data_IF_932233871609
#
_entry.id   IF_932233871609
#
_cell.length_a   1.000
_cell.length_b   1.000
_cell.length_c   1.000
_cell.angle_alpha   90.00
_cell.angle_beta   90.00
_cell.angle_gamma   90.00
#
_symmetry.space_group_name_H-M   'P 1'
#
loop_
_entity.id
_entity.type
_entity.pdbx_description
1 polymer ?
#
# COMPACT_ATOMS: atom_id res chain seq x y z
N UNK A 1 -21.50 -20.62 -27.27
CA UNK A 1 -22.45 -19.88 -26.97
C UNK A 1 -22.42 -18.78 -28.48
N UNK A 2 -23.80 -18.02 -28.59
CA UNK A 2 -23.46 -17.22 -29.70
C UNK A 2 -24.45 -16.13 -28.66
N UNK A 3 -24.25 -14.78 -28.76
CA UNK A 3 -25.05 -13.52 -28.12
C UNK A 3 -26.15 -13.14 -29.40
N UNK A 4 -27.21 -12.68 -29.38
CA UNK A 4 -28.44 -12.19 -29.94
C UNK A 4 -28.82 -10.78 -29.52
N UNK A 5 -28.56 -9.40 -30.09
CA UNK A 5 -28.52 -8.36 -29.73
C UNK A 5 -29.66 -8.12 -30.05
N UNK A 6 -30.69 -7.44 -29.51
CA UNK A 6 -31.49 -6.57 -29.85
C UNK A 6 -31.50 -5.42 -30.88
N UNK A 7 -32.03 -4.60 -31.56
CA UNK A 7 -31.86 -3.63 -32.42
C UNK A 7 -31.25 -2.61 -31.98
N UNK A 8 -30.83 -1.74 -32.46
CA UNK A 8 -29.79 -0.34 -31.57
C UNK A 8 -30.68 0.75 -31.24
N UNK A 9 -30.57 1.45 -30.59
CA UNK A 9 -31.19 2.30 -30.21
C UNK A 9 -31.16 3.38 -31.28
N UNK A 10 -31.86 4.64 -31.29
CA UNK A 10 -32.07 5.74 -32.54
C UNK A 10 -31.12 6.82 -31.60
N UNK A 11 -31.06 6.79 -30.38
CA UNK A 11 -30.85 8.07 -29.62
C UNK A 11 -30.32 7.79 -27.57
N UNK A 12 -29.86 8.67 -27.00
CA UNK A 12 -29.83 8.76 -25.91
C UNK A 12 -28.13 7.25 -25.50
N UNK A 13 -27.17 7.87 -26.33
CA UNK A 13 -26.24 6.78 -26.14
C UNK A 13 -24.74 7.72 -26.39
N UNK A 14 -23.66 6.95 -25.84
CA UNK A 14 -22.28 8.07 -25.54
C UNK A 14 -21.65 6.56 -27.21
N UNK A 15 -20.85 8.01 -27.47
CA UNK A 15 -19.83 7.64 -28.51
C UNK A 15 -18.20 7.94 -27.56
N UNK A 16 -18.10 6.17 -27.40
CA UNK A 16 -16.77 6.26 -26.08
C UNK A 16 -16.10 5.03 -27.08
N UNK A 17 -14.53 5.62 -26.79
CA UNK A 17 -13.68 4.81 -27.35
C UNK A 17 -13.47 3.32 -26.65
N UNK A 18 -13.57 2.53 -28.06
CA UNK A 18 -13.90 0.70 -27.34
C UNK A 18 -13.07 0.42 -27.06
N UNK A 19 -11.56 1.06 -26.50
CA UNK A 19 -10.75 0.46 -26.06
C UNK A 19 -10.79 0.66 -24.74
N UNK A 20 -11.83 1.24 -24.16
CA UNK A 20 -12.54 1.34 -22.84
C UNK A 20 -12.78 -0.05 -22.49
N UNK A 21 -13.91 -0.72 -23.25
CA UNK A 21 -14.50 -1.39 -23.18
C UNK A 21 -13.36 -3.41 -23.21
N UNK A 22 -12.75 -2.87 -23.61
CA UNK A 22 -12.21 -3.93 -24.64
C UNK A 22 -10.43 -4.05 -23.75
N UNK A 23 -10.07 -2.60 -22.85
CA UNK A 23 -8.85 -2.82 -21.61
C UNK A 23 -9.01 -4.05 -20.89
N UNK A 24 -8.33 -4.88 -20.72
CA UNK A 24 -7.91 -5.96 -19.43
C UNK A 24 -7.80 -5.94 -18.40
N UNK A 25 -7.10 -4.83 -18.01
CA UNK A 25 -6.41 -3.81 -17.03
C UNK A 25 -7.44 -3.88 -15.84
N UNK A 26 -8.61 -3.71 -16.52
CA UNK A 26 -9.87 -3.00 -15.92
C UNK A 26 -10.84 -4.10 -15.40
N UNK A 27 -11.73 -4.04 -14.57
CA UNK A 27 -12.49 -4.94 -13.57
C UNK A 27 -13.79 -4.12 -14.53
N UNK A 28 -14.88 -5.25 -14.67
CA UNK A 28 -16.09 -5.14 -15.38
C UNK A 28 -16.55 -3.87 -14.50
N UNK A 29 -16.79 -3.65 -12.89
CA UNK A 29 -17.01 -2.70 -12.27
C UNK A 29 -16.07 -1.47 -12.41
N UNK A 30 -15.15 -1.32 -12.72
CA UNK A 30 -14.00 -0.36 -12.96
C UNK A 30 -14.33 0.59 -14.46
N UNK A 31 -14.69 -0.45 -15.72
CA UNK A 31 -15.26 0.20 -16.62
C UNK A 31 -16.59 0.88 -16.40
N UNK A 32 -17.49 0.15 -16.05
CA UNK A 32 -18.43 0.75 -15.87
C UNK A 32 -18.50 2.28 -14.88
N UNK A 33 -17.92 2.51 -13.58
CA UNK A 33 -17.54 3.45 -13.15
C UNK A 33 -16.94 5.03 -14.35
N UNK A 34 -15.85 4.37 -15.49
CA UNK A 34 -15.39 4.97 -15.68
C UNK A 34 -16.29 5.63 -17.47
N UNK A 35 -17.27 4.10 -17.73
CA UNK A 35 -18.14 5.24 -18.67
C UNK A 35 -19.05 6.29 -18.29
N UNK A 36 -19.05 5.59 -16.99
CA UNK A 36 -20.35 6.75 -15.68
C UNK A 36 -20.04 8.01 -15.50
N UNK A 37 -18.68 8.12 -15.69
CA UNK A 37 -17.33 9.61 -15.33
C UNK A 37 -18.30 10.09 -16.58
N UNK A 38 -17.54 9.42 -17.27
CA UNK A 38 -17.43 10.16 -19.39
C UNK A 38 -18.54 10.59 -19.70
N UNK A 39 -19.99 10.40 -19.40
CA UNK A 39 -21.04 10.87 -19.29
C UNK A 39 -21.30 12.21 -18.28
N UNK A 40 -20.82 12.42 -18.13
CA UNK A 40 -21.40 13.68 -17.02
C UNK A 40 -20.01 14.81 -17.91
N UNK A 41 -20.96 16.10 -17.40
CA UNK A 41 -20.68 17.59 -18.21
C UNK A 41 -18.93 17.74 -17.54
N UNK A 42 -18.15 18.42 -18.27
CA UNK A 42 -16.77 18.88 -18.07
C UNK A 42 -16.09 19.28 -16.88
N UNK A 43 -17.15 19.71 -16.21
CA UNK A 43 -17.26 20.44 -15.02
C UNK A 43 -17.30 19.49 -13.82
N UNK A 44 -18.12 18.89 -13.58
CA UNK A 44 -18.90 17.65 -13.11
C UNK A 44 -17.46 16.99 -12.36
N UNK A 45 -17.62 17.43 -10.74
CA UNK A 45 -16.39 17.19 -9.84
C UNK A 45 -17.01 15.57 -8.87
N UNK A 46 -16.21 15.26 -9.06
CA UNK A 46 -16.13 13.47 -9.10
C UNK A 46 -16.41 13.36 -7.19
N UNK A 47 -17.20 13.15 -6.54
CA UNK A 47 -17.47 13.07 -5.39
C UNK A 47 -17.80 11.38 -4.80
N UNK A 48 -16.53 10.62 -4.16
CA UNK A 48 -17.12 9.25 -3.56
C UNK A 48 -17.90 9.16 -2.82
N UNK A 49 -18.56 9.76 -2.15
CA UNK A 49 -19.97 10.32 -1.83
C UNK A 49 -21.04 9.94 -2.76
N UNK A 50 -21.19 10.46 -3.66
CA UNK A 50 -22.46 10.67 -4.71
C UNK A 50 -21.81 8.98 -5.14
N UNK A 51 -20.91 8.66 -5.56
CA UNK A 51 -20.84 7.51 -6.71
C UNK A 51 -21.55 6.30 -5.68
N UNK A 52 -21.32 6.27 -4.56
CA UNK A 52 -21.98 5.47 -3.60
C UNK A 52 -22.83 5.44 -3.70
N UNK A 53 -23.92 6.68 -3.89
CA UNK A 53 -25.42 6.25 -3.68
C UNK A 53 -25.97 6.07 -5.40
N UNK A 54 -25.38 6.56 -6.19
CA UNK A 54 -25.94 5.59 -7.54
C UNK A 54 -25.86 4.42 -7.32
N UNK A 55 -25.35 3.48 -6.54
CA UNK A 55 -25.82 2.23 -6.73
C UNK A 55 -25.90 1.36 -5.54
N UNK A 56 -26.99 2.42 -4.73
CA UNK A 56 -27.35 1.92 -3.29
C UNK A 56 -28.68 1.27 -3.50
N UNK A 57 -29.30 1.42 -4.66
CA UNK A 57 -30.55 0.75 -4.61
C UNK A 57 -30.39 -0.20 -5.55
N UNK A 58 -29.48 -0.45 -5.93
CA UNK A 58 -28.61 -1.92 -6.83
C UNK A 58 -28.63 -2.95 -6.19
N UNK A 59 -29.38 -4.32 -6.72
CA UNK A 59 -28.74 -5.58 -6.34
C UNK A 59 -27.32 -6.11 -5.33
N UNK A 60 -26.54 -4.88 -5.46
CA UNK A 60 -25.17 -5.32 -5.42
C UNK A 60 -24.41 -3.66 -5.64
N UNK A 61 -24.87 -3.06 -4.26
CA UNK A 61 -24.73 -1.83 -3.74
C UNK A 61 -23.05 -1.64 -3.25
N UNK A 62 -21.81 -0.79 -4.42
CA UNK A 62 -21.05 -0.63 -3.55
C UNK A 62 -20.23 -0.18 -2.67
N UNK A 63 -20.17 -0.54 -1.34
CA UNK A 63 -19.62 0.43 -0.27
C UNK A 63 -18.71 0.87 -0.55
N UNK A 64 -18.46 1.87 0.49
CA UNK A 64 -17.11 3.45 0.39
C UNK A 64 -16.08 2.72 -0.07
N UNK A 65 -15.10 1.77 0.25
CA UNK A 65 -14.10 1.01 0.10
C UNK A 65 -13.96 0.59 -1.65
N UNK A 66 -15.11 0.22 -1.89
CA UNK A 66 -15.64 -0.34 -3.55
C UNK A 66 -15.07 0.53 -4.11
N UNK A 67 -15.45 2.03 -3.61
CA UNK A 67 -15.43 3.00 -4.72
C UNK A 67 -14.02 3.45 -4.68
N UNK A 68 -13.61 3.37 -3.60
CA UNK A 68 -11.83 3.76 -3.37
C UNK A 68 -11.05 3.06 -4.63
N UNK A 69 -11.41 1.75 -4.34
CA UNK A 69 -10.55 0.24 -4.61
C UNK A 69 -10.68 0.63 -6.59
N UNK A 70 -12.39 0.86 -6.93
CA UNK A 70 -12.27 1.08 -8.37
C UNK A 70 -11.87 2.44 -8.90
N UNK A 71 -11.99 3.33 -8.08
CA UNK A 71 -10.64 4.71 -8.62
C UNK A 71 -9.31 4.49 -8.04
N UNK A 72 -9.04 3.91 -7.22
CA UNK A 72 -7.13 3.20 -7.66
C UNK A 72 -7.02 2.36 -8.57
N UNK A 73 -7.89 1.27 -8.97
CA UNK A 73 -7.76 0.88 -10.37
C UNK A 73 -7.82 1.77 -11.61
N UNK A 74 -8.98 2.90 -11.64
CA UNK A 74 -8.66 3.69 -12.79
C UNK A 74 -7.77 4.80 -12.90
N UNK A 75 -6.95 4.76 -12.02
CA UNK A 75 -5.72 5.54 -11.59
C UNK A 75 -4.71 4.62 -11.86
N UNK A 76 -4.58 3.42 -11.95
CA UNK A 76 -3.01 2.63 -11.91
C UNK A 76 -3.54 2.00 -13.22
N UNK A 77 -4.87 1.87 -13.99
CA UNK A 77 -4.83 2.23 -15.45
C UNK A 77 -4.29 3.19 -16.63
N UNK A 78 -4.11 4.15 -15.90
CA UNK A 78 -3.67 5.66 -16.16
C UNK A 78 -5.31 6.30 -17.07
N UNK A 79 -6.63 5.84 -16.75
CA UNK A 79 -7.61 6.68 -17.06
C UNK A 79 -8.01 7.79 -16.28
N UNK A 80 -7.40 7.49 -15.32
CA UNK A 80 -7.74 8.94 -14.11
C UNK A 80 -6.52 9.33 -13.60
N UNK A 81 -6.43 10.75 -13.13
CA UNK A 81 -5.27 11.48 -12.58
C UNK A 81 -6.11 12.28 -11.28
N UNK A 82 -5.41 11.58 -10.14
CA UNK A 82 -5.74 12.48 -8.83
C UNK A 82 -4.81 13.64 -8.66
N UNK A 83 -5.04 14.74 -8.32
CA UNK A 83 -4.11 15.55 -7.92
C UNK A 83 -4.84 16.11 -6.37
N UNK A 84 -3.69 16.57 -5.52
CA UNK A 84 -4.36 17.39 -4.54
C UNK A 84 -3.11 18.22 -4.25
N UNK A 85 -3.51 19.66 -4.41
CA UNK A 85 -2.30 20.43 -4.42
C UNK A 85 -2.49 20.32 -2.36
N UNK A 86 -1.06 21.02 -2.19
CA UNK A 86 -1.08 21.35 -0.91
C UNK A 86 -1.36 23.05 -0.61
N UNK A 87 -1.69 23.48 -0.10
CA UNK A 87 -1.95 25.09 0.21
C UNK A 87 -0.63 25.29 0.72
N UNK A 88 0.19 26.85 0.93
CA UNK A 88 1.22 27.41 0.72
C UNK A 88 1.12 27.30 2.30
N UNK A 89 0.30 27.06 3.03
CA UNK A 89 0.15 26.57 4.46
C UNK A 89 0.70 25.47 5.23
N UNK A 90 0.66 24.73 4.43
CA UNK A 90 1.14 22.84 4.13
C UNK A 90 -0.26 22.27 4.70
N UNK A 91 -1.39 22.97 4.68
CA UNK A 91 -2.94 22.71 4.13
C UNK A 91 -3.26 21.64 3.09
N UNK A 92 -3.62 20.30 3.46
CA UNK A 92 -3.62 19.32 2.44
C UNK A 92 -5.37 20.23 1.60
N UNK A 93 -5.15 20.32 0.22
CA UNK A 93 -6.32 20.78 -0.22
C UNK A 93 -7.72 19.86 -1.33
N UNK A 94 -8.49 20.50 -1.20
CA UNK A 94 -9.60 19.59 -2.45
C UNK A 94 -9.09 18.93 -3.19
N UNK A 95 -9.35 17.24 -3.21
CA UNK A 95 -9.21 16.16 -4.13
C UNK A 95 -9.64 16.48 -5.38
N UNK A 96 -8.91 16.41 -6.72
CA UNK A 96 -9.74 16.22 -8.09
C UNK A 96 -9.19 15.33 -8.65
N UNK A 97 -10.23 14.95 -9.58
CA UNK A 97 -10.21 13.77 -10.45
C UNK A 97 -10.16 14.60 -11.78
N UNK A 98 -8.75 13.79 -12.34
CA UNK A 98 -9.27 14.05 -13.80
C UNK A 98 -9.41 12.99 -14.39
N UNK A 99 -10.45 12.86 -15.42
CA UNK A 99 -10.69 11.49 -16.14
C UNK A 99 -10.23 12.09 -17.75
N UNK A 100 -9.95 11.00 -18.08
CA UNK A 100 -9.80 10.54 -19.69
C UNK A 100 -10.01 9.50 -20.53
N UNK A 101 -10.46 9.51 -22.07
CA UNK A 101 -11.14 8.40 -22.38
C UNK A 101 -9.62 7.43 -22.96
N UNK A 102 -8.71 7.81 -22.80
CA UNK A 102 -7.18 6.89 -23.43
C UNK A 102 -6.58 7.28 -21.76
N UNK A 103 -5.51 6.29 -21.79
CA UNK A 103 -4.82 6.06 -20.41
C UNK A 103 -3.77 7.42 -20.84
N UNK A 104 -3.85 8.33 -19.71
CA UNK A 104 -3.10 9.20 -19.92
C UNK A 104 -1.57 8.65 -19.52
N UNK A 105 -0.68 8.50 -20.38
CA UNK A 105 0.90 7.69 -19.85
C UNK A 105 1.53 8.88 -19.64
N UNK A 106 1.79 8.90 -18.08
CA UNK A 106 2.51 9.56 -17.19
C UNK A 106 3.95 8.84 -17.69
N UNK A 107 4.70 9.15 -18.47
CA UNK A 107 6.35 8.82 -18.67
C UNK A 107 6.43 10.26 -18.73
N UNK A 108 7.14 10.53 -17.02
CA UNK A 108 8.05 11.60 -16.91
C UNK A 108 8.76 11.00 -17.60
N UNK A 109 9.76 11.06 -19.05
CA UNK A 109 10.77 10.84 -19.89
C UNK A 109 11.90 11.75 -18.14
N UNK A 110 12.60 11.26 -17.59
CA UNK A 110 13.55 11.71 -17.00
C UNK A 110 14.25 12.17 -18.36
N UNK A 111 14.40 13.43 -18.17
CA UNK A 111 15.11 14.43 -18.85
C UNK A 111 16.80 14.04 -18.52
N UNK A 112 16.88 13.64 -19.35
CA UNK A 112 18.72 12.94 -19.31
C UNK A 112 19.60 14.41 -19.47
N UNK A 113 20.06 14.85 -18.63
CA UNK A 113 20.99 16.00 -18.77
C UNK A 113 21.97 15.74 -19.53
N UNK A 114 21.97 16.14 -20.58
CA UNK A 114 22.81 16.11 -21.56
C UNK A 114 24.42 16.92 -20.97
N UNK A 115 25.27 15.31 -20.86
CA UNK A 115 26.41 16.27 -20.26
C UNK A 115 26.90 17.44 -20.60
N UNK A 116 27.36 18.24 -20.41
CA UNK A 116 28.11 19.64 -20.50
C UNK A 116 29.75 19.16 -20.88
N UNK A 117 30.10 19.10 -21.83
CA UNK A 117 31.60 18.54 -22.07
C UNK A 117 32.31 19.92 -21.38
N UNK A 118 33.58 19.55 -20.37
CA UNK A 118 34.21 19.92 -19.53
C UNK A 118 35.08 20.88 -20.86
N UNK A 119 35.19 22.27 -20.72
CA UNK A 119 36.03 22.87 -21.55
C UNK A 119 37.32 22.72 -20.62
N UNK A 120 38.67 22.40 -21.87
CA UNK A 120 39.92 21.45 -21.41
C UNK A 120 40.52 22.84 -21.77
N UNK A 121 40.99 23.55 -20.58
CA UNK A 121 41.68 24.68 -20.18
C UNK A 121 43.16 23.79 -19.90
N UNK A 122 44.25 23.48 -20.76
CA UNK A 122 45.35 23.26 -20.21
C UNK A 122 46.06 23.97 -19.15
N UNK A 123 46.53 23.09 -18.29
CA UNK A 123 47.63 23.35 -17.64
C UNK A 123 49.16 23.02 -17.56
N UNK A 124 50.25 24.09 -17.90
CA UNK A 124 51.77 24.20 -18.37
C UNK A 124 52.44 22.73 -17.27
N UNK A 125 52.70 21.52 -17.93
CA UNK A 125 53.68 21.05 -17.00
C UNK A 125 54.95 21.80 -16.77
N UNK A 126 55.32 21.52 -15.23
CA UNK A 126 56.79 21.57 -14.96
C UNK A 126 57.03 20.42 -14.36
N UNK A 127 58.03 19.40 -14.76
CA UNK A 127 58.90 18.48 -14.48
C UNK A 127 59.45 18.62 -13.09
N UNK A 128 59.68 17.49 -12.13
CA UNK A 128 60.55 17.42 -11.48
C UNK A 128 60.85 16.04 -11.48
N UNK A 129 61.93 15.42 -11.66
CA UNK A 129 62.40 13.73 -11.16
C UNK A 129 63.09 14.10 -10.03
N UNK A 130 62.57 12.58 -9.85
CA UNK A 130 62.74 12.18 -8.17
C UNK A 130 62.70 10.48 -7.86
N UNK A 131 64.03 9.64 -7.92
CA UNK A 131 63.29 8.42 -7.80
C UNK A 131 63.07 7.70 -6.53
N UNK A 132 62.33 7.07 -6.22
CA UNK A 132 62.17 5.77 -5.36
C UNK A 132 61.27 4.38 -5.18
N UNK A 133 61.85 3.12 -6.07
CA UNK A 133 61.49 2.11 -5.35
C UNK A 133 60.18 1.57 -4.59
N UNK A 134 59.23 0.52 -4.92
CA UNK A 134 58.38 -0.94 -4.36
C UNK A 134 58.52 -0.91 -3.19
N UNK A 135 57.91 -0.71 -2.33
CA UNK A 135 56.91 -1.93 -1.50
C UNK A 135 55.51 -2.15 -1.18
N UNK A 136 55.20 -2.82 -1.19
CA UNK A 136 53.79 -4.13 -1.11
C UNK A 136 52.77 -3.15 -0.06
N UNK A 137 51.57 -3.69 0.09
CA UNK A 137 50.45 -2.86 0.75
C UNK A 137 49.68 -3.26 2.17
N UNK A 138 49.90 -2.62 3.15
CA UNK A 138 49.05 -3.04 4.25
C UNK A 138 48.30 -1.31 4.57
N UNK A 139 46.80 -1.26 4.89
CA UNK A 139 45.87 -0.58 5.68
C UNK A 139 46.01 1.30 5.82
N UNK A 140 45.09 1.73 5.62
CA UNK A 140 43.65 2.24 5.75
C UNK A 140 44.10 3.64 6.07
N UNK A 141 43.21 4.82 5.43
CA UNK A 141 42.84 6.06 5.78
C UNK A 141 42.94 7.37 5.21
N UNK A 142 42.74 7.91 4.21
CA UNK A 142 41.40 9.31 4.14
C UNK A 142 43.03 10.43 4.95
N UNK A 143 42.37 11.78 4.33
CA UNK A 143 41.25 12.66 4.30
C UNK A 143 41.09 13.56 2.81
N UNK A 144 39.60 13.87 3.66
CA UNK A 144 39.04 15.31 2.88
C UNK A 144 39.10 15.93 1.96
N UNK A 145 38.03 16.51 1.35
CA UNK A 145 36.84 16.57 1.42
C UNK A 145 36.20 17.45 -0.29
N UNK A 146 35.45 17.74 -0.61
CA UNK A 146 33.37 17.68 0.43
C UNK A 146 32.70 17.61 -1.68
N UNK A 147 31.44 17.24 -1.24
CA UNK A 147 30.38 17.54 -2.13
C UNK A 147 29.30 16.33 -2.03
N UNK A 148 28.85 15.38 -1.27
CA UNK A 148 27.79 14.97 -1.02
C UNK A 148 27.39 13.82 -0.16
N UNK A 149 26.91 14.07 0.86
CA UNK A 149 27.01 13.43 1.99
C UNK A 149 26.34 11.84 1.55
N UNK A 150 27.33 10.64 2.04
CA UNK A 150 26.20 9.82 2.07
C UNK A 150 26.41 9.54 3.73
N UNK A 151 24.75 9.63 3.61
CA UNK A 151 24.55 9.02 5.47
C UNK A 151 25.40 7.94 5.92
N UNK A 152 26.11 7.72 7.12
CA UNK A 152 26.37 6.49 7.52
C UNK A 152 25.75 5.62 7.52
N UNK A 153 25.77 4.25 7.14
CA UNK A 153 24.70 3.08 6.84
C UNK A 153 24.93 2.84 8.65
N UNK A 154 23.81 2.58 8.78
CA UNK A 154 23.36 2.23 10.58
C UNK A 154 23.23 1.36 10.79
N UNK A 155 24.50 1.07 11.18
CA UNK A 155 24.83 -0.31 12.34
C UNK A 155 23.61 -0.88 13.29
N UNK A 156 22.49 -1.32 13.14
CA UNK A 156 21.41 -1.47 14.87
C UNK A 156 21.86 -2.44 15.76
N UNK A 157 23.66 -2.80 15.46
CA UNK A 157 24.08 -3.09 16.06
C UNK A 157 24.39 -3.26 17.65
N UNK A 158 24.64 -1.19 17.21
CA UNK A 158 25.66 -0.21 17.86
C UNK A 158 23.87 0.21 18.83
N UNK A 159 23.09 -0.17 18.80
CA UNK A 159 21.79 0.82 19.38
C UNK A 159 21.18 -0.44 20.24
N UNK A 160 21.83 -1.29 21.33
CA UNK A 160 21.17 -2.21 21.99
C UNK A 160 20.37 -0.98 23.03
N UNK A 161 19.30 -2.13 23.10
CA UNK A 161 18.08 -1.51 24.63
C UNK A 161 18.93 -2.58 25.50
N UNK A 162 18.79 -1.38 26.55
CA UNK A 162 19.76 -1.56 27.82
C UNK A 162 19.44 -2.41 28.47
N UNK A 163 17.95 -3.20 28.53
CA UNK A 163 17.56 -4.26 29.31
C UNK A 163 17.43 -5.55 28.47
N UNK A 164 17.80 -5.65 26.87
CA UNK A 164 18.13 -6.97 25.92
C UNK A 164 19.18 -7.46 26.02
N UNK A 165 19.63 -8.84 26.15
CA UNK A 165 20.75 -9.60 25.81
C UNK A 165 21.22 -9.44 24.17
N UNK A 166 22.72 -8.80 23.98
CA UNK A 166 23.08 -8.65 22.82
C UNK A 166 22.98 -9.96 21.69
N UNK A 167 22.61 -11.33 22.28
CA UNK A 167 23.05 -12.18 21.47
C UNK A 167 21.31 -12.20 20.54
N UNK A 168 19.51 -11.53 21.61
CA UNK A 168 18.84 -12.28 21.48
C UNK A 168 18.83 -10.66 20.28
N UNK A 169 19.20 -9.36 20.36
CA UNK A 169 19.39 -8.30 19.72
C UNK A 169 19.76 -8.57 18.27
N UNK A 170 21.08 -9.40 18.22
CA UNK A 170 21.57 -9.49 16.99
C UNK A 170 20.86 -10.41 16.19
N UNK A 171 20.14 -11.80 16.43
CA UNK A 171 19.23 -12.53 15.87
C UNK A 171 17.89 -11.61 15.46
N UNK A 172 17.76 -11.03 15.96
CA UNK A 172 16.45 -10.05 15.75
C UNK A 172 16.75 -9.23 14.74
N UNK A 173 18.06 -8.58 14.32
CA UNK A 173 18.88 -7.64 13.49
C UNK A 173 18.92 -8.40 12.31
N UNK A 174 19.69 -9.84 12.51
CA UNK A 174 19.66 -10.79 11.17
C UNK A 174 18.54 -11.01 10.53
N UNK A 175 17.28 -11.16 11.31
CA UNK A 175 15.96 -11.66 10.95
C UNK A 175 15.48 -10.45 10.06
N UNK A 176 15.38 -9.22 10.40
CA UNK A 176 15.25 -8.32 9.31
C UNK A 176 16.81 -8.00 8.26
N UNK A 177 17.15 -7.95 8.47
CA UNK A 177 18.52 -7.61 7.14
C UNK A 177 17.82 -9.01 6.66
N UNK A 178 17.50 -10.60 6.49
CA UNK A 178 17.28 -11.62 5.73
C UNK A 178 15.67 -11.41 5.55
N UNK A 179 15.24 -10.16 5.76
CA UNK A 179 13.80 -9.42 5.37
C UNK A 179 14.06 -8.23 4.61
N UNK A 180 14.77 -7.96 3.74
CA UNK A 180 15.45 -6.64 3.34
C UNK A 180 14.55 -5.56 3.79
N UNK A 181 14.50 -5.59 5.07
CA UNK A 181 13.70 -4.47 5.85
C UNK A 181 14.89 -4.00 7.64
N UNK A 182 15.67 -3.38 7.31
CA UNK A 182 16.95 -3.26 8.24
C UNK A 182 16.42 -2.28 9.06
N UNK A 183 16.74 -2.13 10.23
CA UNK A 183 16.26 -1.33 11.58
C UNK A 183 16.72 -0.03 10.86
N UNK A 184 15.88 1.29 11.22
CA UNK A 184 16.26 2.82 11.36
C UNK A 184 16.10 2.77 12.67
N UNK A 185 17.34 4.18 13.53
CA UNK A 185 17.48 4.67 14.52
C UNK A 185 15.87 4.37 15.38
N UNK A 186 15.11 5.07 14.84
CA UNK A 186 13.59 5.18 15.38
C UNK A 186 12.89 4.12 15.59
N UNK A 187 13.34 3.10 14.82
CA UNK A 187 12.62 1.52 15.18
C UNK A 187 13.40 1.26 16.24
N UNK A 188 14.74 1.33 16.32
CA UNK A 188 15.34 0.70 17.73
C UNK A 188 15.01 1.34 19.20
N UNK A 189 14.69 2.84 18.80
CA UNK A 189 14.67 3.47 20.03
C UNK A 189 12.98 3.02 20.99
N UNK A 190 12.13 2.67 19.59
CA UNK A 190 10.63 2.63 19.81
C UNK A 190 10.83 1.00 20.12
N UNK A 191 11.61 -0.28 19.69
CA UNK A 191 11.45 -1.30 20.32
C UNK A 191 12.42 -0.93 22.04
N UNK A 192 13.31 -0.56 21.88
CA UNK A 192 13.96 -0.03 23.45
C UNK A 192 13.02 0.49 24.46
N UNK A 193 12.17 1.61 24.19
CA UNK A 193 10.88 1.48 24.89
C UNK A 193 9.92 1.05 25.11
N UNK A 194 9.51 -0.19 24.06
CA UNK A 194 8.80 -1.08 24.64
C UNK A 194 9.20 -2.17 25.43
N UNK A 195 10.50 -2.32 25.19
CA UNK A 195 11.00 -3.68 26.11
C UNK A 195 11.31 -3.00 27.40
N UNK A 196 11.69 -1.85 27.56
CA UNK A 196 12.30 -1.04 29.09
C UNK A 196 10.85 -1.25 30.40
N UNK A 197 9.92 -1.96 30.13
CA UNK A 197 8.77 -2.25 30.78
C UNK A 197 8.84 -3.50 30.92
N UNK A 198 9.38 -4.54 30.59
CA UNK A 198 9.20 -6.03 30.72
C UNK A 198 10.09 -6.64 31.70
N UNK A 199 9.88 -7.43 32.08
CA UNK A 199 10.53 -8.44 33.24
C UNK A 199 11.82 -9.50 32.16
N UNK A 200 10.93 -9.89 31.16
CA UNK A 200 12.02 -10.39 30.50
C UNK A 200 11.90 -10.07 29.11
N UNK A 201 13.11 -8.94 28.39
CA UNK A 201 13.20 -8.84 26.80
C UNK A 201 13.37 -9.86 25.65
N UNK A 202 13.91 -10.69 26.51
CA UNK A 202 14.97 -11.50 25.94
C UNK A 202 13.42 -12.28 24.90
N UNK A 203 12.82 -13.06 26.17
CA UNK A 203 11.95 -14.01 25.50
C UNK A 203 10.93 -13.44 24.55
N UNK A 204 10.63 -11.94 24.45
CA UNK A 204 9.75 -11.07 23.62
C UNK A 204 10.87 -11.27 22.13
N UNK A 205 12.20 -10.79 22.26
CA UNK A 205 12.95 -10.82 20.91
C UNK A 205 12.80 -12.47 20.43
N UNK A 206 12.99 -13.29 20.98
CA UNK A 206 13.49 -14.84 20.50
C UNK A 206 11.59 -15.11 20.37
N UNK A 207 10.73 -14.75 20.95
CA UNK A 207 9.53 -15.13 20.21
C UNK A 207 8.94 -14.15 18.77
N UNK A 208 9.58 -13.01 18.62
CA UNK A 208 9.44 -12.34 17.67
C UNK A 208 10.40 -13.41 16.42
N UNK A 209 11.20 -13.32 16.67
CA UNK A 209 12.10 -14.48 15.74
C UNK A 209 11.63 -15.50 15.08
N UNK A 210 11.15 -16.27 15.73
CA UNK A 210 10.71 -17.58 15.98
C UNK A 210 9.32 -17.09 15.10
N UNK A 211 8.54 -16.40 15.39
CA UNK A 211 7.26 -15.91 14.94
C UNK A 211 7.51 -15.47 13.21
N UNK A 212 8.66 -15.33 13.17
CA UNK A 212 9.01 -14.08 11.88
C UNK A 212 8.00 -12.87 11.85
N UNK A 213 8.15 -12.31 12.95
CA UNK A 213 7.32 -10.87 13.16
C UNK A 213 8.27 -9.57 13.03
N UNK A 214 7.75 -8.76 12.40
CA UNK A 214 8.74 -7.19 12.15
C UNK A 214 8.15 -6.54 13.17
N UNK A 215 7.56 -6.58 14.54
CA UNK A 215 6.92 -6.13 15.60
C UNK A 215 7.73 -6.60 16.83
N UNK A 216 7.82 -6.13 18.23
CA UNK A 216 7.94 -6.41 19.21
C UNK A 216 6.84 -6.29 19.97
N UNK A 217 6.01 -7.20 20.36
CA UNK A 217 4.85 -7.33 20.93
C UNK A 217 5.20 -8.09 22.70
N UNK A 218 5.28 -7.64 23.86
CA UNK A 218 5.28 -7.84 24.79
C UNK A 218 4.51 -8.30 25.59
N UNK A 219 3.06 -8.19 25.68
CA UNK A 219 2.04 -8.99 25.98
C UNK A 219 1.85 -10.48 25.62
N UNK A 220 2.26 -10.69 24.62
CA UNK A 220 2.75 -12.23 23.77
C UNK A 220 3.26 -13.22 24.97
N UNK A 221 4.12 -12.89 26.09
CA UNK A 221 4.99 -13.69 27.03
C UNK A 221 4.67 -13.55 28.52
N UNK A 222 3.62 -13.02 28.53
CA UNK A 222 2.94 -12.77 29.74
C UNK A 222 2.14 -14.58 29.95
N UNK A 223 2.43 -15.04 31.33
CA UNK A 223 1.47 -16.19 31.89
C UNK A 223 0.30 -15.92 31.47
N UNK A 224 -0.32 -16.55 30.43
CA UNK A 224 -2.01 -16.41 30.44
C UNK A 224 -2.52 -15.80 29.28
N UNK A 225 -1.37 -15.56 28.10
CA UNK A 225 -1.57 -14.67 27.03
C UNK A 225 -0.81 -15.89 26.24
N UNK A 226 -1.32 -16.54 25.90
CA UNK A 226 -1.16 -17.94 25.12
C UNK A 226 -1.84 -17.06 23.60
N UNK A 227 -1.14 -16.71 22.82
CA UNK A 227 -1.56 -15.96 21.41
C UNK A 227 -2.91 -17.71 20.90
N UNK A 228 -4.49 -16.86 21.31
CA UNK A 228 -5.52 -17.06 20.83
C UNK A 228 -5.34 -17.47 19.47
N UNK A 229 -5.09 -18.24 18.72
CA UNK A 229 -5.12 -18.40 17.28
C UNK A 229 -7.04 -18.45 17.21
N UNK A 230 -7.18 -17.43 16.34
CA UNK A 230 -8.39 -17.34 16.14
C UNK A 230 -9.31 -16.38 17.29
N UNK A 231 -10.00 -15.22 17.33
CA UNK A 231 -11.05 -14.89 18.18
C UNK A 231 -12.01 -16.02 17.28
N UNK A 232 -12.98 -16.66 18.46
CA UNK A 232 -13.64 -17.70 18.11
C UNK A 232 -14.87 -16.87 17.18
N UNK A 233 -14.91 -16.86 16.03
CA UNK A 233 -16.13 -16.02 15.45
C UNK A 233 -17.86 -15.91 16.19
N UNK A 234 -17.82 -14.63 15.83
CA UNK A 234 -18.96 -14.07 16.42
C UNK A 234 -20.56 -15.14 15.78
N UNK A 235 -20.02 -15.68 14.78
CA UNK A 235 -21.32 -16.63 14.21
C UNK A 235 -21.15 -18.12 14.68
N UNK A 236 -21.21 -18.71 15.91
CA UNK A 236 -20.92 -19.82 16.13
C UNK A 236 -21.92 -20.38 16.98
N UNK A 237 -23.26 -19.27 17.03
CA UNK A 237 -24.79 -19.62 17.67
C UNK A 237 -25.81 -19.88 16.58
N UNK A 238 -25.21 -20.13 15.17
CA UNK A 238 -26.41 -19.96 14.23
C UNK A 238 -27.20 -21.84 14.28
N UNK A 239 -26.72 -22.46 14.95
CA UNK A 239 -27.22 -24.01 15.60
C UNK A 239 -28.52 -23.81 16.45
N UNK A 240 -28.34 -22.43 17.46
CA UNK A 240 -28.57 -22.15 18.63
C UNK A 240 -30.31 -21.21 17.96
N UNK A 241 -29.88 -20.47 16.52
CA UNK A 241 -31.06 -19.37 16.16
C UNK A 241 -32.20 -20.40 15.62
N UNK A 242 -33.62 -20.26 16.37
CA UNK A 242 -34.95 -20.58 16.12
C UNK A 242 -34.95 -20.35 14.49
N UNK A 243 -35.33 -21.52 13.22
CA UNK A 243 -35.46 -20.54 12.10
C UNK A 243 -36.70 -20.70 11.84
N UNK A 244 -37.80 -21.48 12.75
CA UNK A 244 -38.95 -22.07 12.59
C UNK A 244 -40.16 -20.62 13.49
N UNK A 245 -39.24 -19.75 14.05
CA UNK A 245 -40.46 -18.59 14.41
C UNK A 245 -41.36 -17.92 13.55
N UNK A 246 -41.96 -17.81 13.66
CA UNK A 246 -43.32 -17.40 12.55
C UNK A 246 -43.35 -17.72 11.07
N UNK A 247 -43.01 -19.04 11.31
CA UNK A 247 -43.33 -19.87 10.04
C UNK A 247 -44.21 -21.06 10.39
N UNK A 248 -45.23 -21.09 9.48
CA UNK A 248 -45.92 -22.75 9.88
C UNK A 248 -46.17 -23.38 8.07
N UNK A 249 -45.89 -24.61 8.52
CA UNK A 249 -45.87 -25.72 7.10
C UNK A 249 -46.82 -26.01 6.69
N UNK A 250 -47.07 -25.51 5.67
CA UNK A 250 -48.39 -26.33 4.71
C UNK A 250 -48.37 -27.81 4.45
N UNK A 251 -49.63 -28.24 3.92
CA UNK A 251 -49.99 -29.43 3.06
C UNK A 251 -48.65 -29.98 2.50
N UNK A 252 -47.98 -29.39 1.94
CA UNK A 252 -46.99 -29.63 1.26
C UNK A 252 -45.60 -29.92 1.25
N UNK A 253 -45.70 -29.40 2.98
CA UNK A 253 -44.67 -29.05 3.25
C UNK A 253 -43.19 -28.37 3.51
N UNK A 254 -44.00 -27.24 2.84
CA UNK A 254 -43.33 -26.19 2.39
C UNK A 254 -43.72 -24.70 3.65
N UNK A 255 -42.45 -24.48 4.32
CA UNK A 255 -42.56 -23.31 5.65
C UNK A 255 -43.57 -21.69 4.58
N UNK A 256 -44.37 -21.22 5.39
CA UNK A 256 -45.50 -19.94 5.19
C UNK A 256 -44.84 -19.58 6.01
N UNK A 257 -45.22 -17.63 6.13
CA UNK A 257 -45.32 -16.76 6.95
C UNK A 257 -46.50 -16.68 7.42
N UNK A 258 -46.23 -17.16 8.78
CA UNK A 258 -47.51 -17.10 9.97
C UNK A 258 -48.39 -15.85 9.84
N UNK A 259 -49.48 -15.49 9.38
CA UNK A 259 -50.38 -14.36 9.56
C UNK A 259 -50.37 -13.16 8.39
N UNK A 260 -50.30 -13.89 6.70
CA UNK A 260 -50.76 -13.04 5.77
C UNK A 260 -52.17 -13.41 5.33
N UNK A 261 -52.85 -12.56 6.48
CA UNK A 261 -54.69 -12.65 5.57
C UNK A 261 -55.11 -10.56 5.31
N UNK A 262 -54.41 -10.89 3.97
CA UNK A 262 -55.03 -9.33 3.71
C UNK A 262 -54.87 -9.13 1.93
#
# INVERSE_FOLDING_TARGET
>A
MSIIRAPRPEGNFYLLSKSISEDRRLSWAARGVLVFLLGKPDHWKVSPAHLRGETAGSAKPTGRDGIYGLLDELINAGYVRREQPRSGAGVLGEVTYFVSESPLTDLPYPAEPLPAGPHTANPTLVSIEGKQVLKTPVSTENPSGAGKGKSPKFDPTAVKPANASERAWTDFCDMRKTKRAPLTLRACEMIAAKLANHADPDAVLDKSTASSWSDVSPESVLPGTSAKNGKPSRHTQLDQVDHTDGLELDGNGNYRISGGDQ
#
